data_IF_470431697215
#
_entry.id   IF_470431697215
#
_cell.length_a   1.000
_cell.length_b   1.000
_cell.length_c   1.000
_cell.angle_alpha   90.00
_cell.angle_beta   90.00
_cell.angle_gamma   90.00
#
_symmetry.space_group_name_H-M   'P 1'
#
loop_
_entity.id
_entity.type
_entity.pdbx_description
1 polymer ?
#
# COMPACT_ATOMS: atom_id res chain seq x y z
N UNK A 1 4.74 16.90 8.39
CA UNK A 1 4.84 16.02 7.49
C UNK A 1 5.97 15.03 8.36
N UNK A 2 5.87 13.72 8.74
CA UNK A 2 7.33 13.43 9.30
C UNK A 2 7.18 12.07 8.19
N UNK A 3 8.56 12.72 7.41
CA UNK A 3 9.87 11.53 6.25
C UNK A 3 9.89 9.75 7.19
N UNK A 4 9.46 9.67 8.47
CA UNK A 4 9.66 9.56 9.55
C UNK A 4 10.21 7.57 9.02
N UNK A 5 9.83 7.23 7.92
CA UNK A 5 10.39 5.72 8.17
C UNK A 5 11.38 5.40 7.05
N UNK A 6 12.14 6.38 6.53
CA UNK A 6 13.83 6.17 5.76
C UNK A 6 12.98 6.15 4.06
N UNK A 7 14.02 5.15 3.70
CA UNK A 7 13.52 4.90 1.90
C UNK A 7 12.16 4.55 1.77
N UNK A 8 11.62 4.93 0.46
CA UNK A 8 10.47 3.84 -0.16
C UNK A 8 11.25 2.60 -1.01
N UNK A 9 11.17 1.76 -1.32
CA UNK A 9 12.34 0.50 -1.96
C UNK A 9 10.97 0.20 -3.16
N UNK A 10 10.09 -0.43 -3.07
CA UNK A 10 8.64 -0.38 -3.67
C UNK A 10 7.42 0.29 -3.82
N UNK A 11 6.85 0.63 -4.84
CA UNK A 11 5.29 0.58 -4.40
C UNK A 11 4.18 0.22 -5.61
N UNK A 12 3.07 -0.17 -4.88
CA UNK A 12 1.67 -0.86 -6.08
C UNK A 12 0.66 -0.49 -5.69
N UNK A 13 -0.14 -0.19 -6.76
CA UNK A 13 -1.10 0.06 -6.53
C UNK A 13 -2.03 -1.11 -6.02
N UNK A 14 -3.39 -1.68 -5.53
CA UNK A 14 -4.03 -2.22 -5.53
C UNK A 14 -4.90 -2.88 -7.07
N UNK A 15 -4.39 -3.89 -7.39
CA UNK A 15 -5.40 -4.51 -8.95
C UNK A 15 -6.72 -4.01 -8.52
N UNK A 16 -7.61 -4.44 -7.51
CA UNK A 16 -9.06 -4.42 -7.34
C UNK A 16 -9.64 -2.92 -6.40
N UNK A 17 -8.41 -1.83 -6.64
CA UNK A 17 -8.89 -0.75 -5.67
C UNK A 17 -8.21 0.51 -5.61
N UNK A 18 -8.55 1.20 -6.75
CA UNK A 18 -7.54 2.33 -7.59
C UNK A 18 -7.27 3.29 -6.61
N UNK A 19 -8.19 3.78 -5.48
CA UNK A 19 -7.28 4.35 -4.82
C UNK A 19 -6.63 4.08 -3.32
N UNK A 20 -5.87 2.39 -3.79
CA UNK A 20 -5.23 1.63 -2.36
C UNK A 20 -4.04 1.70 -2.85
N UNK A 21 -3.29 2.27 -2.14
CA UNK A 21 -1.51 2.30 -2.45
C UNK A 21 -0.68 1.44 -1.46
N UNK A 22 0.07 0.57 -2.07
CA UNK A 22 0.40 0.06 -0.99
C UNK A 22 2.66 0.48 -1.29
N UNK A 23 3.02 0.93 -0.18
CA UNK A 23 4.33 1.29 -0.06
C UNK A 23 5.46 0.04 0.98
N UNK A 24 6.19 -0.23 0.59
CA UNK A 24 7.57 -0.95 1.59
C UNK A 24 8.54 0.29 1.81
N UNK A 25 9.34 0.33 2.95
CA UNK A 25 10.02 1.47 3.74
C UNK A 25 11.61 0.64 4.15
N UNK A 26 12.67 1.22 4.63
CA UNK A 26 13.90 0.86 4.71
C UNK A 26 13.78 0.14 5.83
N UNK A 27 12.32 0.72 7.03
CA UNK A 27 12.41 0.34 8.86
C UNK A 27 12.24 -1.20 8.52
N UNK A 28 11.39 -1.73 7.55
CA UNK A 28 10.71 -2.76 7.26
C UNK A 28 9.34 -2.77 7.58
N UNK A 29 8.59 -1.86 7.26
CA UNK A 29 7.62 -1.51 7.21
C UNK A 29 6.64 -1.46 5.90
N UNK A 30 5.09 -2.12 5.68
CA UNK A 30 4.34 -1.94 5.20
C UNK A 30 3.33 -1.24 5.05
N UNK A 31 3.63 -0.09 4.19
CA UNK A 31 2.33 1.09 4.60
C UNK A 31 1.29 0.70 3.20
N UNK A 32 0.19 1.24 3.99
CA UNK A 32 -0.86 0.89 3.10
C UNK A 32 -2.23 2.33 2.94
N UNK A 33 -1.99 3.28 2.19
CA UNK A 33 -2.68 4.64 1.85
C UNK A 33 -3.89 3.97 1.16
N UNK A 34 -4.99 4.83 1.68
CA UNK A 34 -6.27 4.54 1.39
C UNK A 34 -6.34 6.32 0.63
N UNK A 35 -6.51 6.83 -0.52
CA UNK A 35 -6.80 8.19 -0.87
C UNK A 35 -7.58 8.97 -0.60
N UNK A 36 -9.02 8.06 -0.75
CA UNK A 36 -9.83 8.77 -0.19
C UNK A 36 -10.08 9.49 1.01
N UNK A 37 -9.53 9.36 2.02
CA UNK A 37 -8.85 10.01 3.19
C UNK A 37 -8.63 11.63 3.19
N UNK A 38 -7.91 11.62 1.87
CA UNK A 38 -7.23 13.17 1.44
C UNK A 38 -6.04 13.31 2.82
N UNK A 39 -5.57 12.07 3.05
CA UNK A 39 -4.59 12.20 3.90
C UNK A 39 -3.20 11.82 3.54
N UNK A 40 -2.34 12.81 4.09
CA UNK A 40 -0.77 12.42 3.45
C UNK A 40 -0.33 11.24 4.71
N UNK A 41 -0.87 10.61 5.36
CA UNK A 41 -0.74 9.78 6.53
C UNK A 41 -0.66 8.33 5.77
N UNK A 42 -0.42 6.57 6.07
CA UNK A 42 -0.74 5.74 5.67
C UNK A 42 -2.17 5.59 6.93
N UNK A 43 -3.27 5.05 5.93
CA UNK A 43 -4.46 4.36 6.65
C UNK A 43 -3.52 3.22 7.77
N UNK A 44 -3.04 2.49 7.46
CA UNK A 44 -2.12 1.29 7.57
C UNK A 44 -0.51 1.34 7.97
N UNK A 45 -0.12 1.18 8.47
CA UNK A 45 1.35 0.58 9.41
C UNK A 45 1.61 -0.68 9.52
N UNK A 46 2.34 -1.88 8.99
CA UNK A 46 2.14 -2.80 9.21
C UNK A 46 3.54 -3.54 9.26
N UNK A 47 4.15 -4.45 10.66
CA UNK A 47 5.19 -4.82 10.12
C UNK A 47 5.64 -5.68 9.37
N UNK A 48 6.56 -5.13 8.21
CA UNK A 48 6.79 -6.36 7.80
C UNK A 48 8.41 -7.13 7.75
N UNK A 49 9.12 -6.27 8.44
CA UNK A 49 10.18 -7.16 8.85
C UNK A 49 9.91 -6.91 10.49
N UNK A 50 10.65 -8.08 11.04
CA UNK A 50 10.36 -8.08 12.81
C UNK A 50 11.68 -7.44 12.98
N UNK A 51 12.94 -7.72 12.48
CA UNK A 51 14.12 -7.23 12.85
C UNK A 51 14.36 -6.03 12.25
N UNK A 52 13.42 -4.99 11.74
CA UNK A 52 13.10 -4.02 11.26
C UNK A 52 14.41 -3.62 10.17
N UNK A 53 14.88 -4.75 9.22
CA UNK A 53 15.47 -4.64 7.98
C UNK A 53 14.84 -4.11 7.06
N UNK A 54 15.60 -3.75 5.96
CA UNK A 54 14.56 -2.77 4.78
C UNK A 54 14.03 -3.63 3.83
N UNK A 55 12.84 -3.66 3.50
CA UNK A 55 11.84 -4.57 2.86
C UNK A 55 12.11 -3.27 1.14
N UNK A 56 12.49 -4.55 0.38
CA UNK A 56 12.41 -4.43 -0.69
C UNK A 56 11.63 -4.74 -1.86
N UNK A 57 10.73 -5.38 -1.51
CA UNK A 57 9.66 -5.88 -2.70
C UNK A 57 8.67 -5.58 -1.71
N UNK A 58 7.39 -5.54 -2.98
CA UNK A 58 6.16 -5.88 -2.76
C UNK A 58 5.23 -6.15 -3.65
N UNK A 59 4.17 -7.00 -3.63
CA UNK A 59 3.27 -7.77 -4.93
C UNK A 59 2.35 -7.91 -4.29
N UNK A 60 0.78 -7.54 -5.44
CA UNK A 60 -0.11 -7.95 -4.71
C UNK A 60 -0.37 -9.24 -5.60
N UNK A 61 -1.24 -10.64 -5.17
CA UNK A 61 -1.90 -11.76 -5.59
C UNK A 61 -2.91 -11.41 -6.52
N UNK A 62 -2.88 -11.25 -7.69
CA UNK A 62 -3.53 -10.76 -9.10
C UNK A 62 -5.01 -11.94 -9.02
N UNK A 63 -4.38 -13.44 -8.65
CA UNK A 63 -5.85 -14.39 -8.50
C UNK A 63 -6.13 -14.13 -7.12
N UNK A 64 -5.87 -13.75 -5.81
CA UNK A 64 -6.35 -13.71 -4.38
C UNK A 64 -5.99 -12.57 -4.05
N UNK A 65 -6.84 -11.60 -4.29
CA UNK A 65 -7.44 -9.83 -4.47
C UNK A 65 -6.92 -9.75 -3.00
N UNK A 66 -7.02 -10.60 -1.88
CA UNK A 66 -6.74 -10.14 -0.35
C UNK A 66 -5.54 -10.70 0.38
N UNK A 67 -4.22 -10.82 -0.85
CA UNK A 67 -2.93 -11.85 -0.54
C UNK A 67 -2.24 -10.35 -0.76
N UNK A 68 -1.31 -9.90 0.11
CA UNK A 68 -0.09 -9.42 -0.93
C UNK A 68 1.46 -9.89 -0.08
N UNK A 69 2.49 -9.92 -0.73
CA UNK A 69 3.78 -10.43 -0.35
C UNK A 69 4.68 -9.17 -0.30
N UNK A 70 5.37 -9.34 0.47
CA UNK A 70 6.55 -8.62 0.80
C UNK A 70 8.01 -9.06 0.90
N UNK A 71 9.55 -8.67 0.67
CA UNK A 71 10.46 -9.85 0.50
C UNK A 71 11.35 -8.62 1.50
N UNK A 72 12.03 -9.22 2.17
CA UNK A 72 13.09 -8.21 2.94
C UNK A 72 14.49 -8.58 3.01
N UNK A 73 15.31 -7.69 3.45
CA UNK A 73 16.47 -8.06 2.84
C UNK A 73 17.53 -8.96 3.67
N UNK A 74 16.70 -9.90 4.47
CA UNK A 74 17.67 -11.14 5.26
C UNK A 74 17.03 -11.93 4.26
N UNK A 75 16.19 -12.54 2.98
CA UNK A 75 15.63 -13.13 2.39
C UNK A 75 14.32 -14.09 2.99
N UNK A 76 13.84 -12.72 3.85
CA UNK A 76 12.52 -13.95 4.28
C UNK A 76 11.26 -12.67 3.34
N UNK A 77 10.31 -13.90 3.32
CA UNK A 77 9.00 -13.38 2.71
C UNK A 77 7.89 -13.17 3.56
N UNK A 78 7.04 -12.69 3.64
CA UNK A 78 5.78 -12.37 4.41
C UNK A 78 4.88 -11.75 3.65
N UNK A 79 3.43 -12.65 3.86
CA UNK A 79 2.51 -13.05 3.00
C UNK A 79 1.28 -12.36 4.08
N UNK A 80 0.51 -11.26 3.65
CA UNK A 80 -0.38 -10.43 4.53
C UNK A 80 -1.59 -10.98 3.90
N UNK A 81 -2.70 -10.99 4.96
CA UNK A 81 -4.04 -10.95 4.04
C UNK A 81 -4.73 -9.68 4.38
N UNK A 82 -5.58 -9.52 3.97
CA UNK A 82 -6.24 -7.90 4.07
C UNK A 82 -7.76 -8.40 4.38
N UNK A 83 -8.47 -7.52 5.03
CA UNK A 83 -10.11 -7.71 5.20
C UNK A 83 -10.65 -6.55 3.93
N UNK A 84 -12.06 -6.93 4.54
CA UNK A 84 -12.83 -6.62 3.40
C UNK A 84 -12.94 -5.32 2.09
N UNK A 85 -12.60 -4.65 3.86
CA UNK A 85 -12.33 -2.91 2.96
C UNK A 85 -11.68 -2.76 2.11
N UNK A 86 -10.58 -3.50 1.86
CA UNK A 86 -9.35 -3.30 0.76
C UNK A 86 -9.36 -4.21 -0.66
N UNK A 87 -10.17 -5.25 -0.52
CA UNK A 87 -10.93 -5.96 -1.07
C UNK A 87 -11.75 -5.74 -1.96
N UNK A 88 -12.71 -5.15 -1.84
CA UNK A 88 -14.08 -5.05 -2.73
C UNK A 88 -13.85 -3.45 -3.18
N UNK A 89 -14.17 -3.23 -4.29
CA UNK A 89 -13.95 -2.21 -5.45
C UNK A 89 -15.75 -1.70 -4.53
N UNK A 90 -15.56 -0.39 -4.69
CA UNK A 90 -16.88 0.19 -4.51
C UNK A 90 -17.36 0.95 -5.88
N UNK A 91 -18.40 0.62 -6.14
CA UNK A 91 -18.81 1.31 -8.11
C UNK A 91 -18.36 2.62 -8.03
N UNK A 92 -18.35 3.67 -6.65
CA UNK A 92 -18.04 4.63 -7.03
C UNK A 92 -16.49 5.39 -7.42
N UNK A 93 -16.06 4.77 -6.88
CA UNK A 93 -13.59 4.34 -6.97
C UNK A 93 -13.04 5.53 -7.80
N UNK A 94 -13.28 4.84 -9.23
CA UNK A 94 -13.02 5.15 -10.52
C UNK A 94 -13.75 6.93 -10.61
N UNK A 95 -15.25 7.20 -10.62
CA UNK A 95 -15.33 8.58 -10.46
C UNK A 95 -14.88 9.40 -8.99
N UNK A 96 -14.51 9.17 -8.06
CA UNK A 96 -13.73 10.02 -7.16
C UNK A 96 -12.04 10.36 -7.72
N UNK A 97 -11.65 8.83 -8.37
CA UNK A 97 -10.10 9.26 -9.25
C UNK A 97 -10.25 10.43 -10.23
N UNK A 98 -11.05 10.09 -11.28
CA UNK A 98 -11.31 11.77 -11.57
C UNK A 98 -11.73 12.66 -11.57
N UNK A 99 -12.13 12.83 -10.64
CA UNK A 99 -12.83 13.68 -9.75
C UNK A 99 -11.51 14.89 -9.13
N UNK A 100 -10.65 13.44 -8.79
CA UNK A 100 -9.34 13.83 -7.74
C UNK A 100 -8.55 14.65 -8.80
N UNK A 101 -7.91 13.90 -10.23
CA UNK A 101 -7.39 14.14 -11.66
C UNK A 101 -7.40 15.96 -11.89
N UNK A 102 -8.79 15.75 -11.84
CA UNK A 102 -9.36 17.07 -12.72
C UNK A 102 -9.34 18.37 -11.60
N UNK A 103 -9.39 17.95 -10.16
CA UNK A 103 -9.88 18.92 -9.19
C UNK A 103 -7.90 19.75 -9.38
N UNK A 104 -6.73 18.67 -9.41
CA UNK A 104 -5.52 18.79 -9.15
C UNK A 104 -4.99 19.89 -10.80
N UNK A 105 -5.91 20.12 -11.59
CA UNK A 105 -5.45 20.56 -12.96
C UNK A 105 -6.07 22.57 -13.09
N UNK A 106 -6.58 23.04 -11.94
CA UNK A 106 -6.77 24.30 -11.75
C UNK A 106 -6.03 24.63 -10.64
#
# INVERSE_FOLDING_TARGET
IEPGDGYLFSAKWSPVKPLVLAAVTEKGNLLLYDLRKGQMVPAYKLEASPNKVPVYSLQFNTQQRRILATGDGEGYIRVFRFGETFTTMSGREIEILEEMMNTTLE
#
